data_IF_938127902541
#
_entry.id   IF_938127902541
#
_cell.length_a   1.000
_cell.length_b   1.000
_cell.length_c   1.000
_cell.angle_alpha   90.00
_cell.angle_beta   90.00
_cell.angle_gamma   90.00
#
_symmetry.space_group_name_H-M   'P 1'
#
loop_
_entity.id
_entity.type
_entity.pdbx_description
1 polymer ?
#
# COMPACT_ATOMS: atom_id res chain seq x y z
N UNK A 1 -12.68 15.37 -11.36
CA UNK A 1 -12.77 13.85 -12.05
C UNK A 1 -12.28 14.14 -13.09
N UNK A 2 -11.24 13.27 -13.47
CA UNK A 2 -10.34 13.52 -14.67
C UNK A 2 -11.08 12.66 -16.09
N UNK A 3 -11.32 13.40 -17.09
CA UNK A 3 -11.89 12.74 -18.30
C UNK A 3 -11.15 12.03 -19.31
N UNK A 4 -11.31 10.38 -19.13
CA UNK A 4 -10.57 10.06 -20.24
C UNK A 4 -11.63 9.31 -21.43
N UNK A 5 -11.09 9.49 -22.52
CA UNK A 5 -11.96 9.19 -23.67
C UNK A 5 -11.69 7.71 -24.45
N UNK A 6 -12.35 6.55 -24.30
CA UNK A 6 -12.08 5.23 -24.62
C UNK A 6 -12.55 4.97 -26.14
N UNK A 7 -12.10 5.15 -26.68
CA UNK A 7 -12.88 4.06 -28.43
C UNK A 7 -12.11 2.26 -28.51
N UNK A 8 -13.64 1.81 -28.50
CA UNK A 8 -13.62 0.10 -28.61
C UNK A 8 -14.44 0.21 -30.05
N UNK A 9 -13.93 -1.25 -29.92
CA UNK A 9 -14.22 -1.94 -31.52
C UNK A 9 -16.13 -2.07 -31.38
N UNK A 10 -16.68 -2.28 -32.07
CA UNK A 10 -18.06 -2.77 -32.77
C UNK A 10 -18.13 -4.12 -31.76
N UNK A 11 -17.40 -4.87 -32.23
CA UNK A 11 -17.33 -6.27 -31.56
C UNK A 11 -17.48 -6.58 -29.95
N UNK A 12 -17.18 -5.31 -29.20
CA UNK A 12 -17.55 -5.73 -27.95
C UNK A 12 -18.51 -4.89 -27.39
N UNK A 13 -19.03 -4.40 -27.83
CA UNK A 13 -20.47 -3.46 -27.40
C UNK A 13 -21.60 -4.62 -27.40
N UNK A 14 -21.95 -5.55 -27.55
CA UNK A 14 -23.07 -6.20 -27.19
C UNK A 14 -22.43 -7.52 -25.97
N UNK A 15 -20.82 -7.44 -25.67
CA UNK A 15 -20.35 -7.77 -24.55
C UNK A 15 -20.73 -6.83 -23.56
N UNK A 16 -20.33 -5.70 -24.08
CA UNK A 16 -20.58 -4.44 -22.69
C UNK A 16 -21.90 -4.39 -22.39
N UNK A 17 -22.69 -4.73 -23.37
CA UNK A 17 -24.06 -4.59 -22.71
C UNK A 17 -24.52 -5.58 -22.37
N UNK A 18 -24.36 -6.60 -22.24
CA UNK A 18 -24.63 -8.05 -21.66
C UNK A 18 -24.40 -7.81 -20.21
N UNK A 19 -22.98 -7.24 -19.86
CA UNK A 19 -22.17 -6.53 -18.44
C UNK A 19 -22.86 -5.46 -17.53
N UNK A 20 -23.35 -4.49 -18.38
CA UNK A 20 -24.05 -3.44 -17.71
C UNK A 20 -25.45 -4.02 -17.56
N UNK A 21 -25.86 -4.76 -18.39
CA UNK A 21 -27.15 -5.22 -17.45
C UNK A 21 -27.09 -6.57 -16.22
N UNK A 22 -26.22 -7.46 -16.96
CA UNK A 22 -25.89 -8.30 -15.38
C UNK A 22 -25.83 -7.71 -14.23
N UNK A 23 -25.07 -6.61 -14.47
CA UNK A 23 -23.77 -5.88 -13.29
C UNK A 23 -24.76 -4.69 -12.60
N UNK A 24 -25.71 -4.71 -13.32
CA UNK A 24 -26.97 -3.42 -12.70
C UNK A 24 -26.61 -2.00 -13.11
N UNK A 25 -25.36 -1.98 -14.14
CA UNK A 25 -24.71 -0.56 -14.32
C UNK A 25 -25.71 0.72 -14.88
N UNK A 26 -25.62 1.66 -15.08
CA UNK A 26 -26.11 2.95 -15.79
C UNK A 26 -25.57 3.13 -17.52
N UNK A 27 -24.59 2.69 -17.44
CA UNK A 27 -23.55 3.38 -18.54
C UNK A 27 -22.64 2.39 -18.53
N UNK A 28 -21.99 2.15 -20.07
CA UNK A 28 -20.54 1.82 -20.25
C UNK A 28 -19.41 2.15 -19.15
N UNK A 29 -19.55 3.76 -19.13
CA UNK A 29 -18.63 4.52 -18.47
C UNK A 29 -18.71 3.85 -16.92
N UNK A 30 -19.58 3.92 -16.48
CA UNK A 30 -20.11 3.37 -14.91
C UNK A 30 -19.00 1.71 -14.72
N UNK A 31 -19.50 1.29 -15.79
CA UNK A 31 -19.13 -0.20 -16.12
C UNK A 31 -17.31 -0.07 -15.99
N UNK A 32 -16.85 0.85 -16.96
CA UNK A 32 -15.59 0.54 -16.69
C UNK A 32 -14.97 1.08 -15.98
N UNK A 33 -15.48 2.17 -15.39
CA UNK A 33 -14.81 2.60 -14.04
C UNK A 33 -15.26 2.27 -12.59
N UNK A 34 -15.78 1.29 -12.30
CA UNK A 34 -15.96 -0.09 -11.69
C UNK A 34 -14.95 -1.22 -11.85
N UNK A 35 -14.90 -1.41 -13.33
CA UNK A 35 -13.64 -2.32 -13.32
C UNK A 35 -12.13 -2.00 -12.94
N UNK A 36 -11.49 -0.87 -13.48
CA UNK A 36 -10.63 -0.07 -13.00
C UNK A 36 -9.79 0.41 -12.21
N UNK A 37 -11.42 0.37 -11.04
CA UNK A 37 -11.40 0.79 -9.37
C UNK A 37 -10.99 -0.64 -8.87
N UNK A 38 -11.64 -1.50 -9.28
CA UNK A 38 -11.36 -2.77 -8.88
C UNK A 38 -10.39 -3.59 -9.07
N UNK A 39 -9.32 -3.35 -10.44
CA UNK A 39 -7.91 -3.89 -10.80
C UNK A 39 -7.35 -3.39 -10.19
N UNK A 40 -7.35 -1.66 -9.96
CA UNK A 40 -6.40 -0.89 -9.02
C UNK A 40 -6.37 -1.64 -7.91
N UNK A 41 -7.46 -1.87 -7.04
CA UNK A 41 -7.67 -2.43 -5.61
C UNK A 41 -7.01 -3.92 -5.63
N UNK A 42 -7.27 -4.56 -6.57
CA UNK A 42 -6.33 -5.83 -6.92
C UNK A 42 -4.73 -5.80 -6.68
N UNK A 43 -4.29 -4.68 -8.02
CA UNK A 43 -3.13 -4.37 -7.97
C UNK A 43 -2.45 -3.92 -6.26
N UNK A 44 -3.42 -3.09 -5.87
CA UNK A 44 -2.52 -2.30 -4.81
C UNK A 44 -2.44 -3.25 -3.90
N UNK A 45 -3.28 -4.53 -3.34
CA UNK A 45 -3.53 -5.06 -2.69
C UNK A 45 -2.26 -6.72 -2.90
N UNK A 46 -1.76 -6.65 -4.05
CA UNK A 46 -0.70 -7.15 -4.62
C UNK A 46 0.58 -6.93 -4.04
N UNK A 47 0.35 -5.45 -4.48
CA UNK A 47 1.47 -4.63 -4.42
C UNK A 47 2.06 -4.64 -2.50
N UNK A 48 1.01 -5.05 -1.89
CA UNK A 48 0.19 -5.01 -0.30
C UNK A 48 1.59 -6.51 0.50
N UNK A 49 0.78 -7.20 -0.47
CA UNK A 49 1.59 -8.90 -0.68
C UNK A 49 3.20 -8.67 -0.50
N UNK A 50 3.89 -8.01 -1.84
CA UNK A 50 5.05 -7.57 -2.15
C UNK A 50 5.83 -6.62 -0.93
N UNK A 51 5.28 -6.02 -0.52
CA UNK A 51 5.80 -5.03 0.77
C UNK A 51 5.85 -5.85 2.15
N UNK A 52 4.94 -7.06 2.33
CA UNK A 52 5.29 -8.28 3.28
C UNK A 52 6.57 -9.05 3.12
N UNK A 53 6.67 -9.01 1.78
CA UNK A 53 8.11 -9.81 1.56
C UNK A 53 9.62 -9.20 2.00
N UNK A 54 9.18 -7.78 1.83
CA UNK A 54 10.44 -7.00 2.36
C UNK A 54 10.68 -7.04 3.77
N UNK A 55 9.82 -7.18 4.60
CA UNK A 55 9.90 -8.00 6.52
C UNK A 55 10.80 -8.96 6.54
N UNK A 56 10.95 -9.91 6.36
CA UNK A 56 12.51 -10.92 6.65
C UNK A 56 13.69 -10.32 6.34
N UNK A 57 13.78 -9.17 5.24
CA UNK A 57 14.80 -8.43 4.85
C UNK A 57 15.23 -7.59 5.87
N UNK A 58 14.19 -6.62 6.39
CA UNK A 58 13.97 -5.84 7.82
C UNK A 58 14.29 -6.57 9.05
N UNK A 59 13.69 -7.65 9.08
CA UNK A 59 13.95 -8.34 10.59
C UNK A 59 15.63 -8.73 10.45
N UNK A 60 15.98 -9.27 9.43
CA UNK A 60 17.37 -9.56 9.46
C UNK A 60 18.48 -8.13 9.28
N UNK A 61 18.26 -7.14 9.07
CA UNK A 61 18.91 -5.99 8.89
C UNK A 61 18.75 -5.33 10.43
N UNK A 62 17.79 -5.43 11.29
CA UNK A 62 17.65 -5.46 12.71
C UNK A 62 18.26 -6.16 13.66
N UNK A 63 18.44 -7.37 13.35
CA UNK A 63 18.71 -8.36 13.94
C UNK A 63 20.46 -8.09 14.14
N UNK A 64 20.98 -7.89 12.62
CA UNK A 64 22.42 -7.44 12.27
C UNK A 64 22.82 -6.33 13.18
N UNK A 65 21.62 -4.84 12.98
CA UNK A 65 22.00 -3.71 13.77
C UNK A 65 22.00 -3.91 15.29
N UNK A 66 20.97 -4.74 15.95
CA UNK A 66 21.29 -4.87 17.65
C UNK A 66 22.74 -5.71 17.95
N UNK A 67 23.13 -6.56 17.16
CA UNK A 67 24.58 -7.33 17.04
C UNK A 67 25.84 -6.11 17.04
N UNK A 68 26.00 -5.18 15.90
CA UNK A 68 26.94 -4.54 15.91
C UNK A 68 26.79 -3.40 17.19
N UNK A 69 25.24 -2.82 17.02
CA UNK A 69 25.25 -1.96 18.69
C UNK A 69 25.77 -2.41 19.89
N UNK A 70 25.37 -4.03 20.10
CA UNK A 70 26.00 -4.74 21.41
C UNK A 70 27.57 -4.79 21.08
N UNK A 71 28.08 -5.10 20.23
CA UNK A 71 29.66 -5.19 20.04
C UNK A 71 30.28 -3.46 20.54
N UNK A 72 29.32 -2.41 19.71
CA UNK A 72 29.90 -0.97 20.20
C UNK A 72 29.55 -0.16 21.23
N UNK A 73 28.93 -1.33 22.46
CA UNK A 73 28.49 -0.54 23.42
C UNK A 73 29.52 -1.32 24.46
N UNK A 74 29.85 -2.41 24.69
CA UNK A 74 30.31 -3.45 25.36
C UNK A 74 29.33 -3.35 27.04
N UNK A 75 29.93 -3.89 27.78
CA UNK A 75 29.12 -3.94 29.42
C UNK A 75 28.21 -2.46 29.76
N UNK A 76 28.52 -1.23 29.23
CA UNK A 76 27.63 -0.21 29.38
C UNK A 76 26.49 0.40 28.46
N UNK A 77 25.48 -0.63 28.39
CA UNK A 77 24.12 -0.45 27.62
C UNK A 77 23.79 0.77 28.49
N UNK A 78 23.28 1.87 28.14
CA UNK A 78 22.74 3.15 28.49
C UNK A 78 21.41 2.27 28.76
N UNK A 79 20.65 2.04 30.11
CA UNK A 79 19.73 1.26 31.13
C UNK A 79 18.44 2.76 29.94
N UNK A 80 17.85 2.12 28.73
CA UNK A 80 16.64 2.98 28.02
C UNK A 80 15.77 3.65 29.32
N UNK A 81 16.24 5.12 29.50
CA UNK A 81 15.58 5.67 30.27
C UNK A 81 14.03 5.51 30.13
N UNK A 82 13.24 5.64 31.53
CA UNK A 82 11.54 6.09 30.65
C UNK A 82 11.46 7.25 30.33
N UNK A 83 12.07 8.27 30.03
CA UNK A 83 11.83 9.43 29.20
C UNK A 83 11.81 9.10 27.99
N UNK A 84 12.74 7.40 27.48
CA UNK A 84 12.82 7.37 25.79
C UNK A 84 11.16 6.88 24.92
N UNK A 85 10.53 6.36 26.41
CA UNK A 85 8.60 5.63 25.85
C UNK A 85 7.88 6.79 25.50
N UNK A 86 8.18 8.09 25.82
CA UNK A 86 7.01 8.76 25.73
C UNK A 86 7.32 9.67 24.03
N UNK A 87 6.97 9.29 22.91
CA UNK A 87 6.58 9.24 21.81
C UNK A 87 6.08 10.89 21.45
N UNK A 88 5.31 11.28 22.47
CA UNK A 88 5.08 12.60 22.46
C UNK A 88 5.93 14.12 22.24
N UNK A 89 6.65 13.90 22.86
CA UNK A 89 8.07 14.88 22.71
C UNK A 89 8.90 15.09 21.76
N UNK A 90 9.21 14.71 20.92
CA UNK A 90 9.72 14.56 19.57
C UNK A 90 9.06 15.10 18.20
N UNK A 91 8.15 15.30 18.31
CA UNK A 91 6.88 16.15 17.33
C UNK A 91 7.35 17.49 17.90
N UNK A 92 8.05 18.76 17.34
CA UNK A 92 7.77 20.16 17.27
C UNK A 92 7.02 20.21 16.43
N UNK A 93 5.81 20.83 16.73
CA UNK A 93 4.86 20.99 15.98
C UNK A 93 5.48 22.84 15.35
N UNK A 94 5.73 22.61 14.12
CA UNK A 94 7.12 23.99 13.47
C UNK A 94 5.38 24.60 12.71
N UNK A 95 4.94 25.50 13.52
CA UNK A 95 3.44 26.35 13.36
C UNK A 95 4.48 27.60 12.24
#
# INVERSE_FOLDING_TARGET
MTNINITLPESLKSFIEQQIAEGGYNSASEYFQQLIIQEAQRQSKGSFHNLLINHEEFETTLDELADDFAACVGATAPILSDYAVSRESIYVDHF
#
